data_IF_991056098387
#
_entry.id   IF_991056098387
#
_cell.length_a   1.000
_cell.length_b   1.000
_cell.length_c   1.000
_cell.angle_alpha   90.00
_cell.angle_beta   90.00
_cell.angle_gamma   90.00
#
_symmetry.space_group_name_H-M   'P 1'
#
loop_
_entity.id
_entity.type
_entity.pdbx_description
1 polymer ?
#
# COMPACT_ATOMS: atom_id res chain seq x y z
N UNK A 1 18.11 -13.13 -14.05
CA UNK A 1 17.84 -11.95 -14.14
C UNK A 1 17.15 -11.27 -15.26
N UNK A 2 15.84 -10.70 -15.29
CA UNK A 2 15.24 -10.49 -16.91
C UNK A 2 14.81 -8.43 -16.47
N UNK A 3 15.19 -8.13 -17.22
CA UNK A 3 14.89 -6.45 -17.32
C UNK A 3 13.82 -6.38 -18.18
N UNK A 4 12.41 -6.01 -18.14
CA UNK A 4 11.58 -5.40 -19.23
C UNK A 4 11.30 -4.68 -19.78
N UNK A 5 12.33 -3.26 -19.03
CA UNK A 5 11.93 -2.07 -19.06
C UNK A 5 10.96 -1.53 -18.95
N UNK A 6 10.23 -0.60 -19.53
CA UNK A 6 8.98 0.15 -19.48
C UNK A 6 7.73 -0.69 -20.37
N UNK A 7 6.73 -1.37 -19.65
CA UNK A 7 5.54 -2.26 -20.21
C UNK A 7 4.65 -0.99 -20.33
N UNK A 8 3.58 -1.40 -21.19
CA UNK A 8 2.53 -0.35 -21.45
C UNK A 8 1.14 -0.98 -20.28
N UNK A 9 0.62 0.34 -19.59
CA UNK A 9 -0.31 -0.16 -18.56
C UNK A 9 -1.25 -1.62 -18.70
N UNK A 10 -1.89 -1.33 -19.68
CA UNK A 10 -2.39 -2.60 -20.11
C UNK A 10 -2.37 -3.68 -20.12
N UNK A 11 -1.03 -3.93 -19.93
CA UNK A 11 -0.24 -5.23 -19.87
C UNK A 11 0.42 -6.04 -18.68
N UNK A 12 0.09 -4.49 -17.36
CA UNK A 12 0.48 -4.63 -16.40
C UNK A 12 0.36 -5.90 -15.62
N UNK A 13 -1.09 -6.32 -15.42
CA UNK A 13 -1.88 -7.06 -14.93
C UNK A 13 -0.78 -8.42 -15.21
N UNK A 14 -0.69 -8.70 -16.55
CA UNK A 14 0.00 -10.31 -16.94
C UNK A 14 1.24 -10.42 -16.22
N UNK A 15 2.32 -9.31 -15.81
CA UNK A 15 3.32 -9.54 -15.01
C UNK A 15 2.89 -9.83 -13.87
N UNK A 16 2.02 -9.11 -12.92
CA UNK A 16 1.30 -9.45 -12.18
C UNK A 16 1.22 -11.46 -12.01
N UNK A 17 1.00 -11.68 -13.09
CA UNK A 17 -0.22 -13.18 -12.46
C UNK A 17 1.63 -14.24 -12.75
N UNK A 18 2.89 -13.74 -13.18
CA UNK A 18 3.32 -14.37 -13.23
C UNK A 18 4.84 -14.18 -11.88
N UNK A 19 4.32 -12.93 -10.95
CA UNK A 19 5.13 -13.08 -10.02
C UNK A 19 4.45 -13.38 -8.99
N UNK A 20 5.37 -14.37 -7.89
CA UNK A 20 4.58 -14.87 -6.44
C UNK A 20 4.62 -13.77 -5.56
N UNK A 21 5.78 -12.73 -5.61
CA UNK A 21 6.30 -11.84 -4.46
C UNK A 21 6.81 -10.77 -4.87
N UNK A 22 5.87 -9.94 -4.84
CA UNK A 22 6.59 -8.51 -5.32
C UNK A 22 7.36 -7.75 -4.38
N UNK A 23 8.34 -6.85 -4.58
CA UNK A 23 8.95 -6.44 -4.04
C UNK A 23 9.25 -5.00 -4.00
N UNK A 24 9.32 -4.12 -3.21
CA UNK A 24 8.88 -2.82 -2.56
C UNK A 24 10.45 -2.50 -1.58
N UNK A 25 11.70 -2.25 -2.43
CA UNK A 25 12.73 -1.54 -1.52
C UNK A 25 12.70 -0.45 -2.03
N UNK A 26 12.82 0.88 -0.79
CA UNK A 26 13.38 2.20 -0.64
C UNK A 26 13.74 2.65 0.24
N UNK A 27 15.01 3.23 0.03
CA UNK A 27 15.62 3.92 1.11
C UNK A 27 14.75 4.96 2.04
N UNK A 28 15.14 4.87 3.47
CA UNK A 28 14.36 5.82 4.59
C UNK A 28 15.04 7.01 3.88
N UNK A 29 13.72 8.17 3.68
CA UNK A 29 14.26 9.17 3.29
C UNK A 29 12.81 10.31 3.38
N UNK A 30 12.94 11.41 3.68
CA UNK A 30 11.82 12.51 3.94
C UNK A 30 10.26 11.81 3.02
N UNK A 31 10.56 12.02 1.62
CA UNK A 31 9.52 11.54 0.87
C UNK A 31 9.41 10.17 1.08
N UNK A 32 9.93 9.40 1.55
CA UNK A 32 9.45 8.02 1.80
C UNK A 32 8.75 7.84 3.03
N UNK A 33 8.74 8.53 3.78
CA UNK A 33 8.45 8.22 5.07
C UNK A 33 7.30 9.04 5.32
N UNK A 34 6.73 9.90 4.39
CA UNK A 34 5.92 10.94 4.35
C UNK A 34 4.61 10.64 3.29
N UNK A 35 5.11 9.75 1.98
CA UNK A 35 4.26 9.34 1.05
C UNK A 35 4.11 8.08 1.09
N UNK A 36 2.69 7.62 1.16
CA UNK A 36 1.95 6.69 0.80
C UNK A 36 1.78 6.15 -0.66
N UNK A 37 2.55 4.81 -0.84
CA UNK A 37 2.51 4.22 -2.21
C UNK A 37 1.02 3.55 -2.72
N UNK A 38 1.02 3.63 -3.67
CA UNK A 38 -0.68 2.94 -4.07
C UNK A 38 -0.07 1.67 -4.72
N UNK A 39 1.45 1.16 -5.23
CA UNK A 39 1.76 0.25 -5.89
C UNK A 39 1.08 -1.35 -4.70
N UNK A 40 1.67 -0.76 -3.20
CA UNK A 40 1.18 -2.11 -2.39
C UNK A 40 -0.27 -2.31 -2.62
N UNK A 41 -1.03 -1.06 -2.11
CA UNK A 41 -2.59 -1.26 -2.81
C UNK A 41 -3.06 -2.10 -4.09
N UNK A 42 -2.12 -1.90 -4.82
CA UNK A 42 -2.94 -2.55 -6.04
C UNK A 42 -2.36 -3.94 -6.51
N UNK A 43 -1.10 -4.14 -5.72
CA UNK A 43 -0.59 -5.91 -5.04
C UNK A 43 -1.22 -6.65 -4.87
N UNK A 44 -1.94 -5.72 -3.32
CA UNK A 44 -3.22 -6.84 -2.16
C UNK A 44 -4.46 -7.09 -2.99
N UNK A 45 -4.66 -5.73 -3.61
CA UNK A 45 -6.16 -5.94 -4.37
C UNK A 45 -5.93 -6.82 -5.23
N UNK A 46 -4.93 -7.03 -6.34
CA UNK A 46 -5.07 -8.64 -6.90
C UNK A 46 -4.43 -9.98 -6.14
N UNK A 47 -4.48 -9.66 -4.73
CA UNK A 47 -4.02 -11.32 -4.25
C UNK A 47 -2.79 -11.43 -3.91
N UNK A 48 -1.73 -10.73 -4.72
CA UNK A 48 -0.12 -11.13 -4.64
C UNK A 48 0.22 -10.73 -3.24
N UNK A 49 1.45 -11.54 -3.22
CA UNK A 49 2.30 -11.52 -2.09
C UNK A 49 2.86 -10.17 -1.97
N UNK A 50 3.47 -9.50 -0.72
CA UNK A 50 4.37 -8.28 -1.05
C UNK A 50 5.15 -8.39 -0.27
N UNK A 51 6.61 -7.68 -0.04
CA UNK A 51 7.70 -7.47 1.23
C UNK A 51 8.03 -6.15 0.80
N UNK A 52 7.90 -5.23 1.77
CA UNK A 52 8.67 -3.82 1.48
C UNK A 52 9.13 -3.48 2.60
N UNK A 53 10.10 -2.43 2.56
CA UNK A 53 10.62 -1.58 3.31
C UNK A 53 10.28 -1.31 4.17
N UNK A 54 10.64 -1.29 5.70
CA UNK A 54 10.12 -0.83 6.66
C UNK A 54 9.59 0.95 7.01
N UNK A 55 9.44 1.93 5.69
CA UNK A 55 9.45 3.76 5.42
C UNK A 55 8.29 3.67 5.68
N UNK A 56 8.02 5.11 6.75
CA UNK A 56 6.88 5.15 6.76
C UNK A 56 5.37 5.13 5.48
N UNK A 57 5.53 5.39 4.69
CA UNK A 57 4.52 5.36 3.75
C UNK A 57 4.12 3.83 3.78
N UNK A 58 5.24 2.77 3.87
CA UNK A 58 4.76 1.30 3.47
C UNK A 58 4.38 0.87 5.32
N UNK A 59 4.67 1.60 6.16
CA UNK A 59 4.05 0.91 7.20
C UNK A 59 2.53 1.44 7.58
N UNK A 60 2.10 2.29 6.73
CA UNK A 60 0.82 3.13 6.78
C UNK A 60 0.14 2.17 6.07
N UNK A 61 0.38 1.34 5.31
CA UNK A 61 -0.59 0.39 4.36
C UNK A 61 -0.42 -1.24 4.78
N UNK A 62 1.01 -1.69 5.56
CA UNK A 62 1.67 -3.00 5.40
C UNK A 62 1.46 -3.26 6.99
N UNK A 63 0.64 -4.35 7.39
CA UNK A 63 0.54 -4.80 8.59
C UNK A 63 1.41 -6.50 8.57
N UNK A 64 2.86 -5.79 9.14
CA UNK A 64 3.82 -6.86 9.17
C UNK A 64 3.31 -8.84 9.45
N UNK A 65 3.44 -9.48 8.81
CA UNK A 65 2.89 -10.91 9.09
C UNK A 65 1.65 -10.95 9.08
N UNK A 66 0.47 -9.78 8.14
CA UNK A 66 -0.45 -10.26 8.31
C UNK A 66 -1.04 -9.75 6.79
N UNK A 67 -0.83 -8.51 6.04
CA UNK A 67 -1.23 -8.23 4.89
C UNK A 67 0.13 -7.91 4.05
N UNK A 68 1.30 -8.87 4.48
CA UNK A 68 2.52 -8.19 3.69
C UNK A 68 3.40 -8.50 4.69
N UNK A 69 4.48 -8.11 4.35
CA UNK A 69 5.94 -8.59 4.90
C UNK A 69 6.64 -7.44 5.00
N UNK A 70 7.64 -6.56 6.20
CA UNK A 70 8.35 -5.28 6.36
C UNK A 70 9.55 -5.81 6.45
N UNK A 71 10.69 -5.18 5.76
CA UNK A 71 11.91 -5.65 6.15
C UNK A 71 12.97 -4.22 6.48
N UNK A 72 13.67 -3.97 7.54
CA UNK A 72 14.51 -2.66 7.38
C UNK A 72 14.86 -2.07 6.35
N UNK A 73 15.11 -0.72 6.09
CA UNK A 73 14.69 0.13 4.81
C UNK A 73 17.05 0.02 4.95
N UNK A 74 17.04 -0.02 3.99
CA UNK A 74 18.80 0.17 3.63
C UNK A 74 19.50 -1.21 4.13
N UNK A 75 18.99 -1.99 3.93
CA UNK A 75 19.36 -3.21 4.59
C UNK A 75 19.02 -5.03 3.22
N UNK A 76 19.93 -4.80 2.59
CA UNK A 76 19.92 -6.14 1.30
C UNK A 76 19.55 -7.42 1.87
N UNK A 77 20.58 -7.70 3.13
CA UNK A 77 20.27 -8.59 3.66
C UNK A 77 19.00 -8.77 4.33
N UNK A 78 18.17 -8.30 5.39
CA UNK A 78 16.81 -8.42 5.61
C UNK A 78 15.95 -8.36 4.54
N UNK A 79 16.01 -7.76 3.40
CA UNK A 79 15.57 -7.77 2.43
C UNK A 79 15.35 -9.61 1.96
N UNK A 80 16.35 -10.10 1.69
CA UNK A 80 16.55 -11.69 1.33
C UNK A 80 16.22 -12.44 2.34
N UNK A 81 16.23 -12.11 3.77
CA UNK A 81 16.06 -12.78 4.66
C UNK A 81 14.27 -12.84 4.56
N UNK A 82 13.79 -11.58 4.20
CA UNK A 82 12.30 -11.52 4.04
C UNK A 82 11.70 -12.33 3.20
N UNK A 83 12.26 -12.40 1.81
CA UNK A 83 11.91 -12.92 1.46
C UNK A 83 12.02 -14.48 1.06
N UNK A 84 13.09 -14.93 1.53
CA UNK A 84 13.37 -16.35 1.89
C UNK A 84 12.32 -16.96 2.93
N UNK A 85 12.14 -16.36 3.60
CA UNK A 85 11.62 -16.90 4.58
C UNK A 85 9.98 -16.79 4.72
N UNK A 86 9.35 -15.78 4.19
CA UNK A 86 8.05 -15.44 3.25
C UNK A 86 7.90 -17.06 2.24
N UNK A 87 9.11 -17.30 1.30
CA UNK A 87 8.88 -18.83 0.19
C UNK A 87 8.95 -20.00 1.21
N UNK A 88 9.72 -19.67 2.50
CA UNK A 88 9.47 -20.88 3.37
C UNK A 88 8.41 -21.59 3.80
N UNK A 89 7.63 -20.33 3.83
CA UNK A 89 6.07 -20.21 4.66
C UNK A 89 5.02 -20.70 3.22
N UNK A 90 5.19 -20.94 2.17
CA UNK A 90 4.21 -21.58 1.51
C UNK A 90 2.68 -21.96 2.20
N UNK A 91 2.61 -22.26 3.44
CA UNK A 91 1.18 -22.81 3.92
C UNK A 91 0.68 -21.24 4.22
N UNK A 92 1.00 -20.39 4.52
CA UNK A 92 0.52 -19.00 4.72
C UNK A 92 0.01 -18.39 3.75
N UNK A 93 0.47 -18.42 2.47
CA UNK A 93 0.36 -17.14 1.19
C UNK A 93 -1.44 -17.56 1.10
N UNK A 94 -1.80 -18.37 1.14
CA UNK A 94 -3.72 -17.59 1.22
C UNK A 94 -3.94 -17.17 2.22
N UNK A 95 -3.76 -17.21 4.02
CA UNK A 95 -3.95 -15.94 4.85
C UNK A 95 -3.62 -15.02 4.29
N UNK A 96 -2.49 -14.51 4.15
CA UNK A 96 -1.74 -13.47 3.30
C UNK A 96 -2.42 -12.79 2.41
N UNK A 97 -2.53 -13.36 1.69
CA UNK A 97 -3.40 -13.27 0.48
C UNK A 97 -4.74 -12.52 0.29
N UNK A 98 -5.83 -13.28 1.01
CA UNK A 98 -6.96 -12.84 1.74
C UNK A 98 -7.12 -11.76 2.75
N UNK A 99 -6.04 -11.81 3.37
CA UNK A 99 -6.04 -10.58 4.87
C UNK A 99 -5.44 -9.17 3.39
N UNK A 100 -4.07 -9.38 2.79
CA UNK A 100 -4.34 -7.88 2.27
C UNK A 100 -5.49 -7.47 1.27
N UNK A 101 -5.89 -8.58 0.59
CA UNK A 101 -6.81 -8.08 -0.53
C UNK A 101 -8.47 -7.88 0.16
N UNK A 102 -8.55 -8.17 1.93
CA UNK A 102 -9.84 -7.91 2.38
C UNK A 102 -9.55 -6.43 3.11
N UNK A 103 -8.08 -5.77 3.43
CA UNK A 103 -7.58 -4.80 3.76
C UNK A 103 -7.91 -3.70 2.29
N UNK A 104 -7.81 -3.89 1.37
CA UNK A 104 -8.09 -2.75 0.53
C UNK A 104 -10.04 -2.63 0.37
N UNK A 105 -10.17 -4.17 0.16
CA UNK A 105 -11.44 -3.88 -0.23
C UNK A 105 -12.21 -3.36 0.86
N UNK A 106 -12.03 -2.89 2.45
CA UNK A 106 -12.50 -2.59 3.60
C UNK A 106 -12.73 -1.52 3.77
N UNK A 107 -10.88 -1.25 3.60
CA UNK A 107 -10.06 -0.09 4.48
C UNK A 107 -9.59 0.91 3.84
N UNK A 108 -9.24 0.41 2.79
CA UNK A 108 -8.46 1.47 1.53
C UNK A 108 -9.55 1.44 -0.11
N UNK A 109 -10.50 1.48 0.10
CA UNK A 109 -10.82 2.36 -1.48
C UNK A 109 -11.65 3.61 -0.99
N UNK A 110 -11.84 4.17 -2.61
CA UNK A 110 -12.56 5.25 -2.79
C UNK A 110 -13.34 5.72 -1.87
N UNK A 111 -14.67 4.82 -1.72
CA UNK A 111 -16.04 5.23 -1.14
C UNK A 111 -15.71 5.74 0.45
N UNK A 112 -14.79 4.66 1.29
CA UNK A 112 -14.20 5.15 2.59
C UNK A 112 -13.25 6.79 2.32
N UNK A 113 -12.41 6.44 1.00
CA UNK A 113 -11.83 7.77 1.25
C UNK A 113 -12.09 9.06 0.84
N UNK A 114 -13.15 9.27 0.32
CA UNK A 114 -14.09 9.84 -0.17
C UNK A 114 -14.60 10.40 1.57
N UNK A 115 -15.61 9.63 1.82
CA UNK A 115 -16.20 9.65 2.85
C UNK A 115 -15.54 10.75 4.59
N UNK A 116 -14.02 10.43 4.53
CA UNK A 116 -13.02 11.30 5.43
C UNK A 116 -13.07 12.70 5.33
N UNK A 117 -13.73 13.18 3.88
CA UNK A 117 -13.96 14.46 3.47
C UNK A 117 -14.88 15.25 3.58
N UNK A 118 -15.60 14.61 4.14
CA UNK A 118 -17.51 15.47 4.30
C UNK A 118 -17.48 16.23 5.27
N UNK A 119 -16.85 15.74 6.59
CA UNK A 119 -17.00 16.66 7.88
C UNK A 119 -16.06 18.04 7.76
N UNK A 120 -14.62 18.10 7.39
CA UNK A 120 -14.00 19.27 7.15
C UNK A 120 -14.60 20.11 5.83
N UNK A 121 -15.56 19.51 4.57
CA UNK A 121 -15.99 20.36 4.06
C UNK A 121 -17.65 21.31 4.72
N UNK A 122 -18.74 20.14 5.55
CA UNK A 122 -18.90 20.84 6.31
C UNK A 122 -18.83 21.69 7.47
N UNK A 123 -17.38 21.82 8.01
CA UNK A 123 -17.14 22.58 8.76
C UNK A 123 -16.77 24.07 8.17
N UNK A 124 -16.11 23.83 7.05
CA UNK A 124 -15.70 24.95 6.40
C UNK A 124 -17.05 25.99 5.55
N UNK A 125 -18.02 25.38 5.26
CA UNK A 125 -19.26 25.47 4.53
C UNK A 125 -20.18 26.37 5.48
N UNK A 126 -20.40 25.22 7.10
CA UNK A 126 -20.93 26.41 8.28
C UNK A 126 -20.27 27.36 8.28
N UNK A 127 -19.19 27.68 8.76
CA UNK A 127 -18.24 28.93 8.74
C UNK A 127 -18.54 30.35 8.11
N UNK A 128 -18.47 29.68 6.54
CA UNK A 128 -18.94 30.49 5.44
C UNK A 128 -20.17 31.40 5.45
N UNK A 129 -21.55 30.49 6.31
CA UNK A 129 -22.79 30.83 6.35
C UNK A 129 -23.24 31.96 7.58
N UNK A 130 -22.50 31.45 8.60
CA UNK A 130 -22.21 32.17 9.92
C UNK A 130 -21.69 33.91 9.80
N UNK A 131 -20.39 33.81 8.55
CA UNK A 131 -19.67 34.92 8.65
C UNK A 131 -20.77 35.89 7.79
N UNK A 132 -21.55 35.47 6.63
CA UNK A 132 -21.61 36.12 5.76
C UNK A 132 -23.45 37.08 6.18
N UNK A 133 -23.94 36.05 7.29
CA UNK A 133 -25.21 36.63 8.37
C UNK A 133 -24.71 37.79 9.22
N UNK A 134 -23.39 38.01 9.87
CA UNK A 134 -22.43 38.70 10.89
C UNK A 134 -22.45 40.22 9.92
N UNK A 135 -22.57 40.51 8.53
CA UNK A 135 -22.32 41.45 7.41
C UNK A 135 -23.54 42.24 6.68
N UNK A 136 -24.79 41.33 7.24
CA UNK A 136 -26.02 42.27 6.92
C UNK A 136 -26.70 42.74 7.97
#
# INVERSE_FOLDING_TARGET
VVFTGRVPHAEVGRYYDLVDVLCYPRHSMRLTELVTPLKPLEAMAQGRLLVASDVGGHKELIRDGDTGMLFKAGRPDALAQAVLGLLAQRERWPQLRAAGRRFVETQRNWARSVALYRAPYEHLTAHRRSGAAAHA
#
